data_IF_602614004717
#
_entry.id   IF_602614004717
#
_cell.length_a   1.000
_cell.length_b   1.000
_cell.length_c   1.000
_cell.angle_alpha   90.00
_cell.angle_beta   90.00
_cell.angle_gamma   90.00
#
_symmetry.space_group_name_H-M   'P 1'
#
loop_
_entity.id
_entity.type
_entity.pdbx_description
1 polymer ?
#
# COMPACT_ATOMS: atom_id res chain seq x y z
N UNK A 1 17.76 -1.96 -23.76
CA UNK A 1 16.58 -2.19 -22.98
C UNK A 1 16.03 -0.91 -22.99
N UNK A 2 14.73 -0.40 -23.29
CA UNK A 2 14.51 0.99 -23.37
C UNK A 2 14.54 1.59 -22.04
N UNK A 3 15.47 2.38 -21.76
CA UNK A 3 15.29 3.58 -20.56
C UNK A 3 13.77 4.14 -20.73
N UNK A 4 13.57 4.23 -19.72
CA UNK A 4 11.92 5.04 -19.52
C UNK A 4 12.86 6.89 -19.27
N UNK A 5 12.49 7.65 -20.69
CA UNK A 5 12.90 8.80 -20.47
C UNK A 5 11.71 9.19 -19.74
N UNK A 6 11.50 10.43 -18.83
CA UNK A 6 10.64 10.97 -18.31
C UNK A 6 10.18 12.07 -19.11
N UNK A 7 8.87 11.33 -19.57
CA UNK A 7 7.95 12.30 -20.57
C UNK A 7 7.03 12.76 -19.33
N UNK A 8 7.60 14.47 -19.20
CA UNK A 8 6.81 15.13 -18.73
C UNK A 8 5.01 15.72 -18.82
N UNK A 9 4.28 14.62 -19.35
CA UNK A 9 3.16 14.88 -19.79
C UNK A 9 2.20 15.45 -18.49
N UNK A 10 1.73 16.55 -18.34
CA UNK A 10 0.93 16.70 -17.41
C UNK A 10 -0.18 15.67 -17.30
N UNK A 11 -0.13 14.59 -15.82
CA UNK A 11 -0.66 13.19 -15.93
C UNK A 11 -2.41 13.97 -15.37
N UNK A 12 -2.97 13.95 -15.86
CA UNK A 12 -4.24 13.60 -15.28
C UNK A 12 -4.23 12.75 -14.28
N UNK A 13 -4.63 12.46 -13.19
CA UNK A 13 -3.86 11.83 -12.10
C UNK A 13 -5.01 10.57 -12.86
N UNK A 14 -4.34 9.37 -12.41
CA UNK A 14 -4.78 7.92 -12.79
C UNK A 14 -6.29 7.89 -12.18
N UNK A 15 -7.33 7.11 -12.09
CA UNK A 15 -8.48 7.03 -11.56
C UNK A 15 -7.96 5.52 -10.73
N UNK A 16 -7.89 5.72 -9.52
CA UNK A 16 -7.52 5.01 -8.44
C UNK A 16 -8.46 4.13 -7.85
N UNK A 17 -8.90 2.82 -7.55
CA UNK A 17 -9.36 2.03 -6.71
C UNK A 17 -9.04 1.24 -5.33
N UNK A 18 -9.68 1.50 -4.70
CA UNK A 18 -8.90 0.57 -3.37
C UNK A 18 -9.68 -0.63 -3.11
N UNK A 19 -9.05 -1.84 -2.90
CA UNK A 19 -9.71 -3.34 -2.90
C UNK A 19 -9.28 -3.60 -1.65
N UNK A 20 -9.94 -3.99 -0.51
CA UNK A 20 -9.49 -5.29 0.11
C UNK A 20 -10.40 -6.38 0.75
N UNK A 21 -9.98 -7.45 0.95
CA UNK A 21 -10.93 -8.65 1.44
C UNK A 21 -10.58 -9.21 2.49
N UNK A 22 -11.70 -10.01 2.98
CA UNK A 22 -11.55 -11.58 3.73
C UNK A 22 -11.76 -12.66 3.50
N UNK A 23 -12.27 -13.85 3.94
CA UNK A 23 -12.44 -14.65 3.83
C UNK A 23 -14.19 -14.58 3.20
N UNK A 24 -14.86 -13.95 3.64
CA UNK A 24 -15.83 -13.29 3.56
C UNK A 24 -16.78 -12.24 2.60
N UNK A 25 -15.80 -10.90 2.40
CA UNK A 25 -16.15 -9.83 1.84
C UNK A 25 -15.38 -9.83 0.95
N UNK A 26 -15.79 -8.73 0.36
CA UNK A 26 -14.91 -7.66 -0.80
C UNK A 26 -15.61 -6.32 -0.35
N UNK A 27 -14.59 -5.64 -0.43
CA UNK A 27 -14.80 -4.01 -0.25
C UNK A 27 -13.80 -3.14 -1.07
N UNK A 28 -15.00 -2.84 -1.90
CA UNK A 28 -14.23 -1.85 -3.20
C UNK A 28 -14.33 -0.41 -2.49
N UNK A 29 -13.63 0.73 -2.92
CA UNK A 29 -14.16 1.53 -2.12
C UNK A 29 -13.56 2.83 -3.74
N UNK A 30 -14.16 3.90 -4.42
CA UNK A 30 -13.77 4.61 -5.25
C UNK A 30 -13.83 5.79 -4.42
N UNK A 31 -12.67 6.56 -4.62
CA UNK A 31 -12.87 8.01 -4.09
C UNK A 31 -13.30 9.02 -5.65
N UNK A 32 -13.80 9.65 -5.30
CA UNK A 32 -14.59 10.78 -6.19
C UNK A 32 -14.14 12.01 -5.70
N UNK A 33 -13.38 13.08 -6.16
CA UNK A 33 -13.35 14.44 -5.70
C UNK A 33 -12.88 14.12 -4.09
N UNK A 34 -14.01 14.78 -3.29
CA UNK A 34 -13.82 14.43 -1.91
C UNK A 34 -14.72 13.67 -0.69
N UNK A 35 -15.29 12.58 -1.92
CA UNK A 35 -16.02 11.73 -1.09
C UNK A 35 -15.53 10.24 -1.81
N UNK A 36 -16.14 9.47 -1.04
CA UNK A 36 -15.88 7.53 -1.19
C UNK A 36 -17.05 6.87 -1.45
N UNK A 37 -17.34 6.48 -3.01
CA UNK A 37 -18.37 5.02 -2.96
C UNK A 37 -17.74 3.75 -2.64
N UNK A 38 -18.62 3.25 -1.75
CA UNK A 38 -18.64 1.68 -0.94
C UNK A 38 -19.14 0.89 -1.78
N UNK A 39 -18.75 -0.35 -2.06
CA UNK A 39 -19.06 -1.48 -2.68
C UNK A 39 -18.90 -2.36 -1.81
N UNK A 40 -20.14 -3.32 -1.40
CA UNK A 40 -19.51 -4.47 -0.68
C UNK A 40 -19.90 -5.58 -1.20
N UNK A 41 -19.39 -7.02 -1.31
CA UNK A 41 -19.69 -8.20 -1.75
C UNK A 41 -19.40 -9.14 -1.28
N UNK A 42 -20.20 -9.88 -0.73
CA UNK A 42 -20.49 -11.57 -0.19
C UNK A 42 -19.40 -12.65 -1.06
N UNK A 43 -18.91 -13.46 -0.21
CA UNK A 43 -17.56 -14.36 -0.96
C UNK A 43 -18.61 -15.55 -0.83
N UNK A 44 -18.86 -16.73 -1.84
CA UNK A 44 -18.24 -16.57 -2.84
C UNK A 44 -18.63 -15.95 -3.95
N UNK A 45 -18.01 -14.88 -4.90
CA UNK A 45 -18.69 -14.07 -5.97
C UNK A 45 -17.49 -13.78 -7.21
N UNK A 46 -17.27 -13.64 -8.11
CA UNK A 46 -16.41 -13.73 -9.42
C UNK A 46 -15.81 -12.33 -8.58
N UNK A 47 -14.29 -12.25 -8.30
CA UNK A 47 -13.80 -10.92 -8.16
C UNK A 47 -13.73 -9.73 -9.44
N UNK A 48 -13.60 -10.24 -10.90
CA UNK A 48 -13.55 -9.90 -11.79
C UNK A 48 -14.95 -9.12 -12.12
N UNK A 49 -15.88 -9.67 -12.22
CA UNK A 49 -17.27 -9.54 -12.39
C UNK A 49 -17.71 -8.21 -11.30
N UNK A 50 -17.56 -8.82 -9.62
CA UNK A 50 -17.57 -7.58 -8.93
C UNK A 50 -17.05 -6.62 -9.43
N UNK A 51 -16.04 -6.02 -9.80
CA UNK A 51 -14.58 -5.18 -10.06
C UNK A 51 -15.62 -4.43 -11.54
N UNK A 52 -15.96 -5.19 -12.68
CA UNK A 52 -16.38 -4.82 -13.83
C UNK A 52 -18.19 -4.19 -13.77
N UNK A 53 -18.76 -4.85 -12.52
CA UNK A 53 -20.08 -3.93 -12.43
C UNK A 53 -20.02 -3.14 -11.78
N UNK A 54 -19.33 -2.20 -11.26
CA UNK A 54 -18.74 -1.24 -10.08
C UNK A 54 -17.90 -0.34 -10.73
N UNK A 55 -17.35 -0.38 -11.75
CA UNK A 55 -16.52 0.16 -12.83
C UNK A 55 -17.02 0.30 -14.23
N UNK A 56 -17.91 0.37 -14.60
CA UNK A 56 -18.28 -0.25 -16.11
C UNK A 56 -17.95 0.95 -17.12
N UNK A 57 -18.79 2.14 -15.92
CA UNK A 57 -19.08 3.24 -16.64
C UNK A 57 -17.41 4.05 -16.75
N UNK A 58 -16.64 3.81 -16.18
CA UNK A 58 -15.07 4.45 -16.10
C UNK A 58 -14.24 3.52 -16.58
N UNK A 59 -14.35 2.30 -16.51
CA UNK A 59 -13.76 1.23 -17.90
C UNK A 59 -13.88 1.67 -19.36
N UNK A 60 -15.33 1.93 -19.39
CA UNK A 60 -15.59 2.90 -20.64
C UNK A 60 -14.89 4.09 -21.11
N UNK A 61 -14.89 4.67 -20.36
CA UNK A 61 -14.41 6.03 -20.33
C UNK A 61 -12.96 6.03 -20.21
N UNK A 62 -12.19 6.14 -19.61
CA UNK A 62 -10.65 5.74 -18.70
C UNK A 62 -10.05 4.61 -18.92
N UNK A 63 -10.18 3.41 -19.89
CA UNK A 63 -9.48 2.03 -19.58
C UNK A 63 -8.39 2.01 -19.54
N UNK A 64 -7.55 2.71 -19.75
CA UNK A 64 -6.15 2.88 -20.03
C UNK A 64 -5.58 3.45 -18.61
N UNK A 65 -6.11 4.36 -17.76
CA UNK A 65 -5.98 4.99 -16.46
C UNK A 65 -6.62 4.52 -15.19
N UNK A 66 -7.13 3.35 -14.89
CA UNK A 66 -7.51 2.91 -14.05
C UNK A 66 -6.36 2.13 -12.98
N UNK A 67 -5.79 2.05 -11.70
CA UNK A 67 -5.54 1.79 -11.25
C UNK A 67 -5.92 1.40 -9.74
N UNK A 68 -5.75 -0.11 -9.66
CA UNK A 68 -6.68 -1.35 -8.68
C UNK A 68 -5.88 -1.25 -7.54
N UNK A 69 -6.01 -1.11 -6.51
CA UNK A 69 -4.75 -0.88 -5.44
C UNK A 69 -5.74 -2.25 -4.55
N UNK A 70 -4.48 -3.46 -4.26
CA UNK A 70 -5.02 -4.70 -3.27
C UNK A 70 -3.43 -3.94 -1.79
N UNK A 71 -4.15 -4.04 -0.71
CA UNK A 71 -3.73 -3.93 0.54
C UNK A 71 -3.14 -5.91 0.14
N UNK A 72 -1.52 -5.88 0.88
CA UNK A 72 -0.72 -7.42 0.91
C UNK A 72 -0.99 -7.47 2.47
N UNK A 73 -0.87 -8.11 2.98
CA UNK A 73 0.12 -8.54 4.89
C UNK A 73 0.88 -7.93 4.89
N UNK A 74 1.16 -6.75 5.99
CA UNK A 74 2.39 -6.14 6.31
C UNK A 74 3.75 -7.88 6.88
N UNK A 75 3.11 -9.04 7.61
CA UNK A 75 3.64 -10.22 7.32
C UNK A 75 4.41 -10.84 5.96
N UNK A 76 3.29 -10.60 5.30
CA UNK A 76 4.12 -11.35 4.18
C UNK A 76 5.03 -10.61 3.08
N UNK A 77 5.17 -9.56 3.28
CA UNK A 77 6.40 -8.58 2.79
C UNK A 77 7.72 -8.77 3.84
N UNK A 78 8.90 -9.35 3.25
CA UNK A 78 10.19 -9.21 3.71
C UNK A 78 10.37 -7.78 3.73
N UNK A 79 10.80 -7.04 4.59
CA UNK A 79 12.01 -5.46 4.15
C UNK A 79 12.99 -5.74 4.73
N UNK A 80 13.91 -4.99 4.39
CA UNK A 80 15.25 -4.47 4.61
C UNK A 80 15.66 -3.20 4.54
N UNK A 81 16.30 -2.60 5.51
CA UNK A 81 16.75 -1.06 5.38
C UNK A 81 18.46 -1.44 4.96
N UNK A 82 19.03 -0.99 4.23
CA UNK A 82 20.55 -0.89 3.97
C UNK A 82 20.96 0.64 3.69
N UNK A 83 22.38 0.67 3.84
CA UNK A 83 23.03 1.68 3.54
C UNK A 83 23.51 1.72 2.64
N UNK A 84 24.05 2.45 0.84
CA UNK A 84 24.76 1.76 0.01
C UNK A 84 25.11 3.26 -0.71
N UNK A 85 26.67 3.29 -1.03
CA UNK A 85 27.04 4.62 -2.39
C UNK A 85 26.50 5.35 -2.45
N UNK A 86 26.52 7.13 -2.68
CA UNK A 86 25.37 7.43 -3.55
C UNK A 86 26.62 7.72 -5.09
N UNK A 87 27.48 7.06 -5.33
CA UNK A 87 28.50 6.71 -6.26
C UNK A 87 27.76 5.69 -7.64
N UNK A 88 27.18 4.55 -6.73
CA UNK A 88 26.27 3.46 -7.73
C UNK A 88 25.48 4.21 -8.56
N UNK A 89 25.19 3.81 -9.97
CA UNK A 89 24.62 4.06 -10.92
C UNK A 89 23.43 3.29 -10.77
N UNK A 90 22.53 3.22 -11.65
CA UNK A 90 21.00 2.19 -11.19
C UNK A 90 21.04 1.10 -11.75
N UNK A 91 21.52 0.68 -12.43
CA UNK A 91 22.33 -0.83 -12.37
C UNK A 91 22.77 -1.41 -11.33
N UNK A 92 24.10 -0.89 -10.80
CA UNK A 92 25.16 -0.86 -10.06
C UNK A 92 24.24 -1.13 -8.83
N UNK A 93 23.16 -0.23 -8.57
CA UNK A 93 22.29 -0.69 -7.14
C UNK A 93 21.20 -1.68 -7.81
N UNK A 94 20.89 -2.21 -8.34
CA UNK A 94 19.73 -3.15 -8.77
C UNK A 94 20.55 -4.49 -8.33
N UNK A 95 22.22 -4.62 -9.19
CA UNK A 95 23.13 -5.70 -8.97
C UNK A 95 23.08 -6.20 -7.46
N UNK A 96 22.86 -4.36 -6.74
CA UNK A 96 23.43 -5.21 -5.36
C UNK A 96 21.90 -5.73 -4.49
N UNK A 97 21.01 -5.02 -4.58
CA UNK A 97 19.71 -5.57 -4.63
C UNK A 97 19.36 -6.74 -4.24
N UNK A 98 19.56 -7.31 -5.82
CA UNK A 98 19.71 -8.41 -6.09
C UNK A 98 20.52 -9.29 -5.27
N UNK A 99 21.95 -9.43 -4.99
CA UNK A 99 23.11 -9.72 -4.13
C UNK A 99 22.59 -9.39 -2.76
N UNK A 100 21.92 -8.98 -1.87
CA UNK A 100 21.32 -9.05 -0.66
C UNK A 100 20.45 -10.07 -0.24
N UNK A 101 19.43 -9.66 -1.62
CA UNK A 101 18.23 -10.77 -1.67
C UNK A 101 18.49 -12.59 -1.84
N UNK A 102 20.07 -12.40 -2.65
CA UNK A 102 20.34 -14.07 -2.53
C UNK A 102 20.81 -14.06 -1.13
N UNK A 103 21.66 -13.51 -0.85
CA UNK A 103 22.27 -13.97 0.93
C UNK A 103 21.56 -13.55 1.66
N UNK A 104 20.02 -13.15 1.73
CA UNK A 104 19.60 -13.15 2.97
C UNK A 104 17.80 -13.72 3.11
N UNK A 105 17.55 -13.79 1.83
CA UNK A 105 16.79 -14.49 1.40
C UNK A 105 16.72 -16.49 1.21
N UNK A 106 16.01 -17.20 2.05
CA UNK A 106 16.09 -18.64 2.11
C UNK A 106 15.59 -18.76 0.65
N UNK A 107 14.98 -18.08 -0.30
CA UNK A 107 14.32 -18.73 -1.44
C UNK A 107 15.18 -17.85 -2.60
N UNK A 108 14.93 -18.77 -3.96
CA UNK A 108 15.33 -18.50 -5.48
C UNK A 108 14.83 -17.08 -5.35
N UNK A 109 15.60 -16.26 -6.32
CA UNK A 109 15.62 -14.46 -6.46
C UNK A 109 14.39 -14.70 -7.38
N UNK A 110 14.12 -15.74 -8.37
CA UNK A 110 13.67 -15.88 -9.77
C UNK A 110 12.04 -16.61 -9.10
N UNK A 111 11.88 -16.46 -7.51
CA UNK A 111 10.59 -16.53 -7.00
C UNK A 111 10.14 -15.73 -6.18
N UNK A 112 10.97 -14.72 -6.00
CA UNK A 112 10.42 -13.62 -5.71
C UNK A 112 10.02 -12.07 -6.49
N UNK A 113 8.99 -11.43 -6.78
CA UNK A 113 8.84 -10.51 -6.84
C UNK A 113 9.48 -9.10 -6.01
N UNK A 114 9.96 -8.22 -5.75
CA UNK A 114 10.89 -7.51 -5.35
C UNK A 114 10.51 -5.78 -5.81
N UNK A 115 10.87 -5.09 -4.89
CA UNK A 115 11.05 -3.17 -5.24
C UNK A 115 11.81 -2.87 -3.85
N UNK A 116 12.65 -1.98 -4.62
CA UNK A 116 13.26 -1.16 -3.45
C UNK A 116 12.75 0.76 -3.70
N UNK A 117 13.20 0.99 -2.47
CA UNK A 117 12.93 2.78 -2.34
C UNK A 117 14.41 3.29 -1.75
N UNK A 118 14.87 4.53 -2.27
CA UNK A 118 15.95 5.02 -1.97
C UNK A 118 15.67 6.82 -1.34
N UNK A 119 16.31 7.02 -0.53
CA UNK A 119 15.87 8.22 0.45
C UNK A 119 17.58 8.78 0.30
N UNK A 120 17.67 9.76 -0.12
CA UNK A 120 18.64 10.97 0.25
C UNK A 120 19.11 11.28 1.08
N UNK A 121 20.28 11.09 1.99
CA UNK A 121 20.46 11.35 3.24
C UNK A 121 21.21 12.59 3.25
N UNK A 122 21.21 13.50 4.00
CA UNK A 122 21.20 15.09 3.87
C UNK A 122 23.30 15.24 3.91
N UNK A 123 23.76 14.23 4.73
CA UNK A 123 25.11 14.69 5.72
C UNK A 123 26.00 13.38 4.97
N UNK A 124 25.59 12.27 4.37
CA UNK A 124 26.29 11.08 3.98
C UNK A 124 26.56 10.83 2.59
N UNK A 125 27.66 10.54 2.14
CA UNK A 125 27.89 10.00 1.14
C UNK A 125 26.85 8.64 0.57
N UNK A 126 25.83 8.15 1.10
CA UNK A 126 25.10 7.22 1.20
C UNK A 126 23.44 7.12 1.03
N UNK A 127 23.23 6.58 0.33
CA UNK A 127 21.91 6.54 0.64
C UNK A 127 21.02 5.58 1.38
N UNK A 128 20.04 5.89 2.07
CA UNK A 128 19.67 4.60 2.41
C UNK A 128 18.31 4.29 1.22
N UNK A 129 18.21 2.59 1.19
CA UNK A 129 17.57 1.69 0.54
C UNK A 129 16.63 1.00 1.41
N UNK A 130 15.28 1.18 1.23
CA UNK A 130 14.54 0.27 1.40
C UNK A 130 13.83 -0.83 0.61
N UNK A 131 14.31 -2.28 0.64
CA UNK A 131 13.85 -3.14 -0.02
C UNK A 131 12.94 -3.78 0.25
N UNK A 132 11.68 -4.25 -0.45
CA UNK A 132 10.71 -4.90 -0.17
C UNK A 132 10.55 -6.25 -1.10
N UNK A 133 10.25 -7.84 -0.46
CA UNK A 133 10.23 -8.79 -1.78
C UNK A 133 9.33 -9.20 -0.98
N UNK A 134 8.10 -9.74 -2.19
CA UNK A 134 7.20 -10.72 -1.62
C UNK A 134 7.25 -12.16 -2.65
N UNK A 135 6.23 -13.10 -1.93
CA UNK A 135 6.59 -14.67 -3.11
C UNK A 135 5.90 -14.54 -4.34
N UNK A 136 6.38 -14.87 -5.23
CA UNK A 136 5.50 -14.65 -6.60
C UNK A 136 4.06 -15.22 -6.78
N UNK A 137 4.24 -16.68 -5.86
CA UNK A 137 2.81 -17.28 -5.72
C UNK A 137 1.98 -17.10 -4.75
N UNK A 138 2.23 -16.23 -3.58
CA UNK A 138 1.09 -15.23 -3.24
C UNK A 138 0.74 -14.54 -3.81
N UNK A 139 1.51 -13.52 -4.42
CA UNK A 139 0.96 -12.21 -5.73
C UNK A 139 0.03 -12.52 -6.46
N UNK A 140 1.03 -13.67 -7.33
CA UNK A 140 0.37 -14.54 -8.22
C UNK A 140 -1.62 -14.95 -7.67
N UNK A 141 -1.79 -15.23 -6.69
CA UNK A 141 -3.56 -15.19 -6.57
C UNK A 141 -3.71 -13.40 -6.27
N UNK A 142 -3.53 -12.72 -6.10
CA UNK A 142 -3.81 -11.29 -6.24
C UNK A 142 -4.22 -10.58 -7.53
N UNK A 143 -2.92 -10.87 -8.35
CA UNK A 143 -2.57 -10.08 -9.56
C UNK A 143 -3.20 -10.60 -10.37
N UNK A 144 -4.24 -11.71 -10.67
CA UNK A 144 -5.09 -12.33 -11.20
C UNK A 144 -5.70 -11.70 -12.49
N UNK A 145 -6.22 -10.20 -11.44
CA UNK A 145 -6.61 -8.75 -12.28
C UNK A 145 -5.43 -8.03 -11.86
N UNK A 146 -4.79 -7.09 -13.39
CA UNK A 146 -3.60 -6.41 -13.31
C UNK A 146 -4.48 -4.97 -11.91
N UNK A 147 -3.02 -4.94 -10.71
CA UNK A 147 -3.63 -4.00 -9.47
C UNK A 147 -1.85 -3.78 -9.18
N UNK A 148 -1.53 -3.35 -8.28
CA UNK A 148 -0.44 -2.66 -7.17
C UNK A 148 -0.68 -3.08 -5.92
N UNK A 149 0.00 -3.87 -5.42
CA UNK A 149 0.38 -4.66 -4.53
C UNK A 149 0.72 -3.44 -3.42
N UNK A 150 0.05 -3.26 -2.20
CA UNK A 150 0.87 -1.95 -1.52
C UNK A 150 0.62 -3.00 -0.05
N UNK A 151 1.22 -2.04 1.01
CA UNK A 151 1.24 -2.82 2.41
C UNK A 151 -0.10 -2.48 3.35
N UNK A 152 -0.44 -3.41 3.48
CA UNK A 152 -1.99 -2.88 4.56
C UNK A 152 -1.69 -1.94 5.56
N UNK A 153 -0.49 -1.91 6.02
CA UNK A 153 -0.06 -0.47 6.91
C UNK A 153 0.14 0.90 6.63
N UNK A 154 0.32 0.27 5.51
CA UNK A 154 0.56 1.85 4.22
C UNK A 154 -0.79 2.26 3.93
N UNK A 155 -1.51 1.45 3.50
CA UNK A 155 -3.22 1.52 3.54
C UNK A 155 -3.50 2.25 4.54
N UNK A 156 -3.35 1.66 5.80
CA UNK A 156 -4.56 1.89 7.00
C UNK A 156 -4.31 3.36 7.23
N UNK A 157 -2.70 3.26 7.35
CA UNK A 157 -2.44 5.06 8.21
C UNK A 157 -2.71 5.77 7.36
N UNK A 158 -2.64 5.98 5.56
CA UNK A 158 -3.40 6.70 4.94
C UNK A 158 -4.82 7.12 5.30
N UNK A 159 -5.73 6.06 5.17
CA UNK A 159 -6.84 6.28 5.59
C UNK A 159 -7.43 6.77 7.10
N UNK A 160 -6.36 6.48 7.76
CA UNK A 160 -6.41 7.17 9.21
C UNK A 160 -5.93 8.41 9.32
N UNK A 161 -5.20 8.86 8.44
CA UNK A 161 -4.57 10.42 8.41
C UNK A 161 -5.03 11.06 7.39
N UNK A 162 -6.19 10.68 6.48
CA UNK A 162 -7.22 11.19 6.04
C UNK A 162 -8.03 11.32 6.92
N UNK A 163 -9.16 10.81 7.83
CA UNK A 163 -10.29 10.51 8.62
C UNK A 163 -9.37 11.51 9.77
N UNK A 164 -8.49 11.84 10.06
CA UNK A 164 -7.92 12.30 11.50
C UNK A 164 -7.00 13.94 10.99
N UNK A 165 -7.52 14.32 9.26
CA UNK A 165 -6.72 15.66 9.13
C UNK A 165 -4.96 15.15 9.62
N UNK A 166 -4.56 14.36 9.07
CA UNK A 166 -3.22 14.68 9.81
C UNK A 166 -2.16 14.78 8.77
N UNK A 167 -2.42 15.65 7.37
CA UNK A 167 -1.73 15.60 6.52
C UNK A 167 -0.56 15.88 6.35
N UNK A 168 -0.30 16.77 7.44
CA UNK A 168 0.71 17.78 7.34
C UNK A 168 1.52 17.55 8.83
N UNK A 169 1.54 16.49 9.66
CA UNK A 169 2.39 16.00 10.60
C UNK A 169 3.83 15.39 10.10
N UNK A 170 5.08 15.67 10.98
CA UNK A 170 6.23 15.37 10.52
C UNK A 170 6.31 14.08 11.42
N UNK A 171 5.38 13.67 12.64
CA UNK A 171 5.24 12.46 13.08
C UNK A 171 3.80 11.78 13.58
N UNK A 172 3.71 10.78 13.37
CA UNK A 172 2.44 10.15 13.22
C UNK A 172 2.52 9.40 14.78
N UNK A 173 0.98 9.94 15.39
CA UNK A 173 0.76 9.03 16.84
C UNK A 173 1.04 7.65 16.32
N UNK A 174 1.14 7.05 17.32
CA UNK A 174 1.17 5.46 17.21
C UNK A 174 -0.59 4.95 17.02
N UNK A 175 -0.80 4.13 16.57
CA UNK A 175 -2.45 3.31 16.22
C UNK A 175 -2.20 2.19 16.46
N UNK A 176 -3.61 1.26 16.55
CA UNK A 176 -4.02 0.13 17.11
C UNK A 176 -4.44 -0.43 15.56
N UNK A 177 -3.58 -1.54 15.31
CA UNK A 177 -4.07 -2.85 14.27
C UNK A 177 -4.31 -4.31 14.70
N UNK A 178 -5.11 -4.73 14.26
CA UNK A 178 -5.19 -6.09 14.50
C UNK A 178 -4.46 -6.47 16.03
N UNK A 179 -4.98 -5.69 17.42
CA UNK A 179 -4.35 -6.32 18.26
C UNK A 179 -2.96 -5.79 18.36
N UNK A 180 -2.00 -4.93 17.28
CA UNK A 180 -0.37 -4.48 17.79
C UNK A 180 -0.77 -3.17 17.92
N UNK A 181 0.31 -2.38 18.78
CA UNK A 181 0.44 -1.42 18.32
C UNK A 181 1.72 -0.88 17.44
N UNK A 182 1.28 0.19 16.26
CA UNK A 182 2.12 0.56 15.15
C UNK A 182 2.43 1.88 15.30
N UNK A 183 3.55 2.12 14.60
CA UNK A 183 4.17 3.38 14.87
C UNK A 183 4.77 3.81 13.51
N UNK A 184 4.61 4.74 12.64
CA UNK A 184 5.39 5.16 11.50
C UNK A 184 6.45 6.42 11.91
N UNK A 185 7.87 5.85 11.23
CA UNK A 185 8.94 6.75 11.63
C UNK A 185 8.94 7.64 9.82
N UNK A 186 9.73 8.61 9.73
CA UNK A 186 10.60 8.48 8.16
C UNK A 186 11.36 7.51 7.59
N UNK A 187 11.58 6.21 8.43
CA UNK A 187 12.39 5.14 7.79
C UNK A 187 11.69 3.91 7.96
N UNK A 188 10.38 4.03 8.53
CA UNK A 188 10.63 2.44 9.30
C UNK A 188 8.94 2.73 9.94
N UNK A 189 8.50 0.97 9.76
CA UNK A 189 7.46 0.64 10.77
C UNK A 189 8.10 0.25 12.00
N UNK A 190 7.74 0.84 13.29
CA UNK A 190 7.85 -0.14 14.71
C UNK A 190 6.67 -0.47 15.16
N UNK A 191 6.73 -1.82 15.47
CA UNK A 191 5.68 -2.14 16.94
C UNK A 191 6.11 -1.96 18.37
N UNK A 192 5.38 -1.51 19.03
CA UNK A 192 5.00 -0.84 20.07
C UNK A 192 4.87 -2.00 21.28
N UNK A 193 5.09 -2.69 22.38
CA UNK A 193 5.21 -3.83 23.26
C UNK A 193 3.51 -3.30 24.26
N UNK A 194 3.85 -2.05 24.14
CA UNK A 194 2.66 -1.69 25.08
C UNK A 194 1.98 -0.13 23.99
N UNK A 195 0.92 -0.12 24.08
CA UNK A 195 0.05 1.33 23.72
C UNK A 195 0.02 2.03 24.33
N UNK A 196 0.90 3.53 23.91
CA UNK A 196 1.17 4.46 24.84
C UNK A 196 -0.56 5.33 24.48
N UNK A 197 -0.74 6.25 25.71
CA UNK A 197 -2.07 6.98 26.06
C UNK A 197 -2.81 7.94 25.01
N UNK A 198 -1.68 8.56 23.96
CA UNK A 198 -2.07 8.57 22.54
C UNK A 198 -2.31 7.94 21.23
N UNK A 199 -2.26 6.74 21.65
CA UNK A 199 -2.23 5.60 20.73
C UNK A 199 -3.86 5.61 20.01
N UNK A 200 -4.08 6.18 18.59
CA UNK A 200 -5.34 6.56 18.06
C UNK A 200 -5.72 4.47 17.33
N UNK A 201 -6.77 3.98 18.26
CA UNK A 201 -7.80 2.78 17.78
C UNK A 201 -9.05 3.32 16.87
N UNK A 202 -8.94 2.32 16.14
CA UNK A 202 -10.01 1.91 15.21
C UNK A 202 -11.61 2.33 15.39
N UNK A 203 -11.46 2.32 16.93
CA UNK A 203 -12.50 2.63 17.60
C UNK A 203 -13.03 4.74 17.45
N UNK A 204 -11.92 4.85 17.76
CA UNK A 204 -12.10 6.47 17.28
C UNK A 204 -12.01 7.39 16.01
N UNK A 205 -12.15 6.46 14.72
CA UNK A 205 -12.31 6.76 13.81
C UNK A 205 -13.65 7.22 13.51
N UNK A 206 -13.98 8.03 13.19
CA UNK A 206 -15.77 8.38 12.89
C UNK A 206 -16.02 8.19 11.42
N UNK A 207 -16.84 7.00 11.11
CA UNK A 207 -17.50 6.75 9.75
C UNK A 207 -18.84 6.47 9.89
N UNK A 208 -19.58 6.65 8.83
CA UNK A 208 -21.30 7.29 8.75
C UNK A 208 -21.52 5.35 8.76
N UNK A 209 -22.42 4.95 9.40
CA UNK A 209 -23.18 3.99 10.25
C UNK A 209 -23.47 3.05 8.78
N UNK A 210 -23.89 4.16 7.49
CA UNK A 210 -24.10 3.41 6.34
C UNK A 210 -23.20 2.85 5.45
N UNK A 211 -21.75 2.77 6.17
CA UNK A 211 -20.74 2.22 5.04
C UNK A 211 -20.53 1.18 5.74
N UNK A 212 -20.83 0.74 7.07
CA UNK A 212 -19.75 -0.01 8.12
C UNK A 212 -20.92 -0.89 8.64
N UNK A 213 -21.41 -2.33 8.40
CA UNK A 213 -22.08 -3.05 9.59
C UNK A 213 -21.22 -4.11 10.63
N UNK A 214 -19.73 -3.69 10.77
CA UNK A 214 -18.83 -4.04 11.88
C UNK A 214 -17.80 -3.90 12.20
N UNK A 215 -17.00 -4.07 13.08
CA UNK A 215 -15.74 -3.75 13.20
C UNK A 215 -14.47 -4.77 12.27
N UNK A 216 -14.25 -5.29 11.64
CA UNK A 216 -14.07 -6.10 10.88
C UNK A 216 -14.33 -5.45 9.41
N UNK A 217 -15.61 -5.05 9.36
CA UNK A 217 -15.76 -4.11 7.78
C UNK A 217 -15.56 -2.79 8.60
N UNK A 218 -15.04 -2.35 9.35
CA UNK A 218 -14.47 -0.93 9.77
C UNK A 218 -12.73 -1.13 9.06
N UNK A 219 -12.23 -2.24 9.44
CA UNK A 219 -10.80 -2.60 9.20
C UNK A 219 -10.52 -2.80 7.42
N UNK A 220 -11.50 -3.67 7.07
CA UNK A 220 -11.72 -3.72 5.17
C UNK A 220 -11.81 -2.44 4.79
N UNK A 221 -12.95 -1.58 5.37
CA UNK A 221 -13.01 -0.59 4.37
C UNK A 221 -11.76 0.51 4.76
N UNK A 222 -11.20 0.69 5.97
CA UNK A 222 -10.03 1.76 6.11
C UNK A 222 -8.64 1.21 5.39
N UNK A 223 -8.39 0.10 4.91
CA UNK A 223 -7.56 -0.34 3.78
C UNK A 223 -7.84 -0.18 2.87
N UNK A 224 -9.30 0.14 2.35
CA UNK A 224 -9.73 -0.34 0.58
C UNK A 224 -10.05 1.38 0.58
N UNK A 225 -10.23 2.16 0.99
CA UNK A 225 -9.71 3.90 1.65
C UNK A 225 -8.61 3.69 1.43
N UNK A 226 -7.55 3.84 2.52
CA UNK A 226 -6.61 4.12 2.31
C UNK A 226 -5.55 3.87 0.74
N UNK A 227 -6.24 2.57 0.55
CA UNK A 227 -5.98 1.77 -0.83
C UNK A 227 -6.24 3.22 -2.05
N UNK A 228 -7.37 3.34 -1.93
CA UNK A 228 -8.06 4.16 -2.95
C UNK A 228 -7.31 5.90 -2.86
N UNK A 229 -6.55 5.70 -1.75
CA UNK A 229 -5.80 7.35 -1.64
C UNK A 229 -4.30 6.98 -2.16
N UNK A 230 -4.02 5.95 -2.35
CA UNK A 230 -2.57 5.80 -3.19
C UNK A 230 -2.42 6.56 -4.12
N UNK A 231 -1.18 7.35 -4.41
CA UNK A 231 -0.43 8.35 -4.90
C UNK A 231 0.74 7.85 -5.32
N UNK A 232 1.34 6.40 -5.68
CA UNK A 232 2.70 6.24 -5.81
C UNK A 232 4.33 6.50 -4.79
N UNK A 233 3.73 7.18 -3.60
CA UNK A 233 4.69 7.89 -2.65
C UNK A 233 4.21 7.02 -1.17
N UNK A 234 5.58 6.71 -0.85
CA UNK A 234 5.16 5.81 0.76
C UNK A 234 5.20 6.74 1.68
N UNK A 235 5.11 7.82 1.88
CA UNK A 235 4.62 8.92 2.78
C UNK A 235 3.88 9.81 2.13
N UNK A 236 2.54 10.06 3.04
CA UNK A 236 1.52 10.64 2.46
C UNK A 236 1.74 11.14 1.02
#
# INVERSE_FOLDING_TARGET
MKLLQKVSKACLQPYVLGLSEDEHYYCLVKKETEKFTVFWQKKPFDLTCFIQMNTSEELNQHREKLNLIRPVSHSYIWRKTVFLPKTLNAIQLHQHIIQILKNEQPLAIETLNFDYQQFSLSNNNLNKIVIYALRKSYADNLTQIPCVLDCELHCYIRAISYFKNLTDKTEFPPFSFQQKTVQFTEANIRFLPIAPENCIKIEDIEISESEINSIQNKHLYLLAVGASLWNGKVLI
#
